data_IF_609478474522
#
_entry.id   IF_609478474522
#
_cell.length_a   1.000
_cell.length_b   1.000
_cell.length_c   1.000
_cell.angle_alpha   90.00
_cell.angle_beta   90.00
_cell.angle_gamma   90.00
#
_symmetry.space_group_name_H-M   'P 1'
#
loop_
_entity.id
_entity.type
_entity.pdbx_description
1 polymer ?
#
# COMPACT_ATOMS: atom_id res chain seq x y z
N UNK A 1 5.96 -2.51 15.03
CA UNK A 1 5.14 -3.21 14.74
C UNK A 1 5.37 -2.85 13.12
N UNK A 2 5.76 -3.95 12.32
CA UNK A 2 6.35 -3.21 10.76
C UNK A 2 4.79 -3.10 9.69
N UNK A 3 4.54 -1.85 9.02
CA UNK A 3 3.58 -1.83 8.57
C UNK A 3 3.92 -2.35 7.00
N UNK A 4 3.27 -3.26 6.38
CA UNK A 4 3.11 -3.96 5.40
C UNK A 4 2.28 -3.31 4.19
N UNK A 5 2.81 -2.92 2.77
CA UNK A 5 1.90 -2.73 1.94
C UNK A 5 0.27 -3.10 1.62
N UNK A 6 0.12 -4.70 2.19
CA UNK A 6 -1.03 -5.38 1.45
C UNK A 6 -1.92 -4.49 2.44
N UNK A 7 -1.22 -3.79 3.78
CA UNK A 7 -2.42 -3.62 4.84
C UNK A 7 -3.21 -2.52 4.13
N UNK A 8 -2.30 -1.97 3.38
CA UNK A 8 -2.72 -0.34 2.99
C UNK A 8 -3.41 -0.24 1.34
N UNK A 9 -3.14 -1.50 0.45
CA UNK A 9 -3.29 -1.09 -1.06
C UNK A 9 -4.72 -1.09 -1.14
N UNK A 10 -5.05 -0.86 -2.21
CA UNK A 10 -6.49 -1.14 -2.99
C UNK A 10 -6.24 -1.93 -3.79
N UNK A 11 -7.67 -2.47 -4.22
CA UNK A 11 -7.80 -4.01 -4.98
C UNK A 11 -7.76 -3.26 -6.12
N UNK A 12 -7.95 -2.10 -6.54
CA UNK A 12 -7.51 -1.43 -7.99
C UNK A 12 -6.42 -1.51 -8.38
N UNK A 13 -6.29 -2.21 -10.00
CA UNK A 13 -5.25 -2.52 -10.72
C UNK A 13 -4.68 -0.90 -11.52
N UNK A 14 -3.41 -0.67 -10.82
CA UNK A 14 -2.68 0.12 -11.79
C UNK A 14 -2.07 -0.45 -13.63
N UNK A 15 -2.38 0.43 -13.94
CA UNK A 15 -1.77 0.05 -15.41
C UNK A 15 -0.37 0.83 -15.08
N UNK A 16 -0.25 1.79 -14.67
CA UNK A 16 1.09 2.69 -14.90
C UNK A 16 2.09 2.37 -13.46
N UNK A 17 3.46 2.50 -13.24
CA UNK A 17 3.81 2.83 -11.58
C UNK A 17 4.85 1.67 -11.45
N UNK A 18 5.84 1.67 -10.89
CA UNK A 18 6.52 1.27 -9.83
C UNK A 18 5.93 -0.26 -9.39
N UNK A 19 6.12 -1.14 -9.40
CA UNK A 19 5.92 -2.56 -9.00
C UNK A 19 6.60 -2.95 -7.64
N UNK A 20 6.11 -2.98 -6.57
CA UNK A 20 6.17 -3.69 -5.67
C UNK A 20 5.18 -4.35 -4.16
N UNK A 21 6.05 -5.89 -3.88
CA UNK A 21 5.83 -6.64 -3.42
C UNK A 21 5.04 -6.64 -1.82
N UNK A 22 3.16 -6.80 -2.08
CA UNK A 22 2.60 -6.85 -0.90
C UNK A 22 3.27 -6.72 0.41
N UNK A 23 4.49 -8.00 0.85
CA UNK A 23 5.15 -8.68 1.53
C UNK A 23 6.14 -7.56 2.13
N UNK A 24 6.52 -6.48 1.23
CA UNK A 24 7.49 -5.39 1.20
C UNK A 24 6.94 -4.16 2.52
N UNK A 25 7.97 -4.06 3.10
CA UNK A 25 7.68 -2.65 4.17
C UNK A 25 7.28 -1.61 3.67
N UNK A 26 6.61 -0.99 4.30
CA UNK A 26 5.66 0.60 3.96
C UNK A 26 6.73 1.58 3.35
N UNK A 27 7.95 1.50 4.01
CA UNK A 27 9.10 2.49 4.58
C UNK A 27 10.21 2.77 2.86
N UNK A 28 9.84 1.12 2.71
CA UNK A 28 10.59 1.01 1.41
C UNK A 28 10.10 0.90 0.22
N UNK A 29 8.89 0.86 0.48
CA UNK A 29 7.71 1.24 -0.91
C UNK A 29 7.93 2.71 -0.98
N UNK A 30 7.74 3.14 0.13
CA UNK A 30 7.67 4.59 0.37
C UNK A 30 9.29 5.46 -0.42
N UNK A 31 10.17 4.69 -0.35
CA UNK A 31 11.28 5.12 -0.82
C UNK A 31 11.46 4.88 -2.46
N UNK A 32 11.44 3.70 -2.75
CA UNK A 32 10.68 3.48 -4.21
C UNK A 32 10.14 4.51 -5.24
N UNK A 33 8.92 4.76 -4.14
CA UNK A 33 7.85 5.70 -5.09
C UNK A 33 8.62 7.21 -4.99
N UNK A 34 9.43 7.69 -3.85
CA UNK A 34 9.68 8.62 -3.73
C UNK A 34 11.32 8.87 -4.93
N UNK A 35 12.21 8.24 -5.18
CA UNK A 35 12.64 7.68 -6.42
C UNK A 35 12.66 7.72 -7.02
N UNK A 36 11.48 7.08 -7.66
CA UNK A 36 10.53 6.89 -9.12
C UNK A 36 9.72 8.32 -9.41
N UNK A 37 9.64 9.47 -8.21
CA UNK A 37 8.69 10.38 -8.24
C UNK A 37 7.60 10.81 -8.54
N UNK A 38 6.93 9.30 -8.26
CA UNK A 38 5.46 8.79 -8.45
C UNK A 38 4.68 8.94 -7.34
N UNK A 39 3.46 9.18 -7.50
CA UNK A 39 2.72 9.10 -6.00
C UNK A 39 2.16 7.94 -5.91
N UNK A 40 2.03 7.17 -7.04
CA UNK A 40 1.35 5.44 -6.93
C UNK A 40 2.04 4.63 -7.83
N UNK A 41 1.84 3.25 -7.08
CA UNK A 41 2.67 1.90 -7.10
C UNK A 41 1.47 0.86 -7.33
N UNK A 42 1.80 -0.21 -8.28
CA UNK A 42 1.36 -1.31 -8.58
C UNK A 42 1.51 -2.25 -7.46
N UNK A 43 0.66 -2.99 -6.96
CA UNK A 43 1.46 -4.00 -5.60
C UNK A 43 0.77 -5.34 -6.65
N UNK A 44 2.31 -5.89 -6.18
CA UNK A 44 1.97 -7.48 -7.03
C UNK A 44 2.21 -8.87 -5.62
N UNK A 45 2.01 -9.88 -5.98
CA UNK A 45 2.31 -10.60 -5.50
C UNK A 45 2.60 -12.22 -6.34
N UNK A 46 3.76 -12.16 -6.14
CA UNK A 46 4.24 -13.60 -6.68
C UNK A 46 4.50 -13.06 -8.28
N UNK A 47 4.94 -11.79 -8.69
CA UNK A 47 4.57 -11.54 -10.01
C UNK A 47 3.17 -11.46 -10.60
N UNK A 48 2.17 -11.73 -10.33
CA UNK A 48 1.07 -10.82 -10.43
C UNK A 48 0.49 -9.87 -10.12
N UNK A 49 0.00 -8.61 -10.37
CA UNK A 49 -0.83 -7.61 -9.97
C UNK A 49 -1.92 -7.64 -9.49
N UNK A 50 -1.88 -7.95 -7.99
CA UNK A 50 -3.41 -7.81 -7.21
C UNK A 50 -3.60 -7.00 -6.37
N UNK A 51 -2.94 -5.41 -6.83
CA UNK A 51 -3.99 -3.97 -6.75
C UNK A 51 -2.81 -3.21 -6.85
N UNK A 52 -3.27 -1.88 -6.11
CA UNK A 52 -2.50 -1.00 -5.94
C UNK A 52 -2.69 0.23 -4.85
N UNK A 53 -1.53 1.18 -4.95
CA UNK A 53 -1.09 2.16 -3.66
C UNK A 53 -0.64 3.25 -3.83
N UNK A 54 -1.08 4.10 -3.17
CA UNK A 54 -0.96 6.00 -3.44
C UNK A 54 -0.21 6.40 -2.18
N UNK A 55 0.96 7.22 -2.67
CA UNK A 55 1.90 7.77 -2.03
C UNK A 55 0.88 8.54 -0.45
N UNK A 56 -0.48 9.34 -1.18
CA UNK A 56 -0.90 9.83 0.28
C UNK A 56 -1.48 8.73 1.12
N UNK A 57 -1.99 7.14 1.06
CA UNK A 57 -2.62 6.46 1.68
C UNK A 57 -1.28 5.99 2.04
N UNK A 58 0.23 5.93 2.18
CA UNK A 58 1.30 5.21 2.79
C UNK A 58 1.19 6.00 3.70
N UNK A 59 1.83 7.67 3.46
CA UNK A 59 2.22 8.62 4.53
C UNK A 59 1.08 9.05 5.36
N UNK A 60 -0.78 8.84 5.32
CA UNK A 60 -1.66 8.46 5.93
C UNK A 60 -1.70 7.29 6.97
N UNK A 61 -1.31 6.51 6.55
CA UNK A 61 -0.96 4.93 7.21
C UNK A 61 0.02 4.94 8.49
N UNK A 62 1.32 5.74 7.92
CA UNK A 62 2.54 5.67 9.01
C UNK A 62 2.39 7.06 9.76
N UNK A 63 1.49 8.44 9.43
CA UNK A 63 1.08 9.38 10.35
C UNK A 63 -0.02 8.70 11.16
N UNK A 64 -1.39 8.11 10.71
CA UNK A 64 -1.98 7.61 11.34
C UNK A 64 -2.05 6.10 11.37
N UNK A 65 -1.68 5.66 12.16
CA UNK A 65 -1.76 4.26 12.39
C UNK A 65 -2.98 3.35 12.66
N UNK A 66 -4.08 3.88 12.14
CA UNK A 66 -5.45 3.01 12.58
C UNK A 66 -5.70 1.77 11.89
N UNK A 67 -5.90 1.04 13.05
CA UNK A 67 -6.16 -0.14 13.01
C UNK A 67 -6.86 -0.58 12.13
N UNK A 68 -7.01 -1.47 11.15
CA UNK A 68 -7.94 -1.82 10.01
C UNK A 68 -9.01 -0.98 9.53
N UNK A 69 -9.11 -0.69 8.30
CA UNK A 69 -10.14 0.28 7.78
C UNK A 69 -10.72 -1.33 6.84
N UNK A 70 -11.83 -2.16 7.56
CA UNK A 70 -12.07 -3.17 7.34
C UNK A 70 -12.26 -4.33 8.20
N UNK A 71 -13.35 -4.00 8.96
CA UNK A 71 -14.10 -4.97 10.04
C UNK A 71 -15.39 -4.17 10.62
N UNK A 72 -16.44 -3.98 9.45
CA UNK A 72 -17.62 -3.80 10.79
C UNK A 72 -18.06 -4.78 11.78
N UNK A 73 -18.12 -3.79 13.08
CA UNK A 73 -18.06 -4.27 14.43
C UNK A 73 -19.46 -3.68 14.38
N UNK A 74 -20.81 -4.31 13.96
CA UNK A 74 -21.90 -3.86 14.81
C UNK A 74 -21.88 -3.74 15.95
N UNK A 75 -21.43 -2.97 17.20
CA UNK A 75 -21.72 -2.97 18.41
C UNK A 75 -23.21 -3.41 18.71
N UNK A 76 -24.08 -4.41 19.26
CA UNK A 76 -25.47 -4.22 19.87
C UNK A 76 -25.38 -4.33 21.19
#
# INVERSE_FOLDING_TARGET
>A
RVLRVSSIMDSKKLKNGPEIERNMVLEDALQILSKAGVFEATVTEGGKSIGSVELGKMTTAIARPREKAGQSDTYR
#
